data_IF_551165299552
#
_entry.id   IF_551165299552
#
_cell.length_a   1.000
_cell.length_b   1.000
_cell.length_c   1.000
_cell.angle_alpha   90.00
_cell.angle_beta   90.00
_cell.angle_gamma   90.00
#
_symmetry.space_group_name_H-M   'P 1'
#
loop_
_entity.id
_entity.type
_entity.pdbx_description
1 polymer ?
#
# COMPACT_ATOMS: atom_id res chain seq x y z
N UNK A 1 -2.42 5.18 17.53
CA UNK A 1 -1.28 4.08 17.25
C UNK A 1 -0.50 3.97 19.25
N UNK A 2 -0.83 2.60 19.57
CA UNK A 2 -0.63 1.86 20.96
C UNK A 2 0.39 1.64 20.37
N UNK A 3 1.73 1.58 21.10
CA UNK A 3 3.14 1.79 21.04
C UNK A 3 3.62 -0.07 21.63
N UNK A 4 2.24 -0.98 21.14
CA UNK A 4 2.23 -2.24 21.87
C UNK A 4 2.13 -3.01 20.77
N UNK A 5 3.44 -3.55 19.86
CA UNK A 5 3.70 -4.76 19.36
C UNK A 5 5.28 -5.12 19.10
N UNK A 6 5.94 -4.84 19.84
CA UNK A 6 7.52 -4.96 19.82
C UNK A 6 8.04 -6.31 20.04
N UNK A 7 7.41 -7.28 19.99
CA UNK A 7 7.37 -9.37 19.97
C UNK A 7 6.29 -9.76 19.37
N UNK A 8 6.21 -9.90 18.40
CA UNK A 8 5.51 -10.74 17.23
C UNK A 8 6.80 -10.57 16.17
N UNK A 9 6.60 -12.35 15.92
CA UNK A 9 7.92 -12.43 14.76
C UNK A 9 6.75 -12.07 13.67
N UNK A 10 6.80 -11.13 12.40
CA UNK A 10 5.78 -11.08 11.80
C UNK A 10 7.15 -11.90 10.42
N UNK A 11 6.30 -12.89 9.47
CA UNK A 11 7.07 -13.29 8.14
C UNK A 11 7.09 -11.97 7.25
N UNK A 12 6.38 -11.30 6.94
CA UNK A 12 6.40 -10.31 5.93
C UNK A 12 7.01 -9.13 6.78
N UNK A 13 7.55 -8.55 5.98
CA UNK A 13 8.35 -7.37 6.20
C UNK A 13 6.96 -6.10 5.52
N UNK A 14 7.04 -5.22 6.58
CA UNK A 14 6.57 -3.94 6.23
C UNK A 14 6.87 -3.28 5.09
N UNK A 15 5.63 -2.19 4.65
CA UNK A 15 5.90 -1.86 3.20
C UNK A 15 7.38 -0.64 3.13
N UNK A 16 7.10 -0.10 4.23
CA UNK A 16 8.19 0.63 4.45
C UNK A 16 9.53 0.06 5.06
N UNK A 17 9.86 -0.72 5.49
CA UNK A 17 11.33 -1.33 4.81
C UNK A 17 11.74 -2.27 3.66
N UNK A 18 10.08 -2.55 3.19
CA UNK A 18 10.68 -2.90 1.87
C UNK A 18 11.31 -1.58 0.90
N UNK A 19 10.46 -0.77 1.05
CA UNK A 19 10.77 0.59 0.89
C UNK A 19 12.11 1.17 0.78
N UNK A 20 12.83 1.18 1.79
CA UNK A 20 14.05 1.22 2.34
C UNK A 20 15.04 0.44 1.50
N UNK A 21 14.79 -1.11 1.80
CA UNK A 21 15.13 -2.12 1.09
C UNK A 21 15.65 -1.91 -0.45
N UNK A 22 14.87 -1.29 -1.09
CA UNK A 22 14.62 -1.35 -2.94
C UNK A 22 15.58 0.09 -2.73
N UNK A 23 15.62 0.64 -1.94
CA UNK A 23 16.73 1.86 -2.29
C UNK A 23 18.12 1.30 -2.02
N UNK A 24 18.27 0.24 -1.27
CA UNK A 24 19.80 0.19 -0.99
C UNK A 24 20.30 -0.69 -1.54
N UNK A 25 19.52 -1.27 -2.80
CA UNK A 25 19.52 -2.57 -3.54
C UNK A 25 21.44 -1.72 -4.46
N UNK A 26 22.31 -2.51 -5.27
CA UNK A 26 23.43 -2.20 -5.78
C UNK A 26 22.89 -1.71 -6.85
N UNK A 27 23.33 -0.53 -7.59
CA UNK A 27 22.81 0.04 -8.97
C UNK A 27 23.63 -1.10 -10.00
N UNK A 28 22.42 -2.13 -10.65
CA UNK A 28 23.10 -3.08 -11.77
C UNK A 28 22.16 -2.95 -12.89
N UNK A 29 22.30 -3.55 -14.03
CA UNK A 29 21.10 -3.36 -14.84
C UNK A 29 19.79 -4.15 -14.67
N UNK A 30 19.70 -5.05 -13.82
CA UNK A 30 18.82 -6.28 -13.14
C UNK A 30 18.04 -4.97 -12.22
N UNK A 31 18.64 -4.20 -11.11
CA UNK A 31 18.05 -3.87 -10.63
C UNK A 31 17.43 -2.13 -11.18
N UNK A 32 17.97 -1.61 -12.28
CA UNK A 32 16.92 -0.75 -13.08
C UNK A 32 15.90 -1.13 -13.73
N UNK A 33 15.88 -2.50 -13.89
CA UNK A 33 14.69 -2.96 -14.89
C UNK A 33 13.18 -2.91 -14.05
N UNK A 34 12.57 -2.54 -14.84
CA UNK A 34 11.19 -1.76 -14.28
C UNK A 34 10.16 -3.21 -13.63
N UNK A 35 10.60 -3.92 -13.62
CA UNK A 35 10.23 -5.32 -13.77
C UNK A 35 10.21 -5.58 -11.82
N UNK A 36 11.57 -5.17 -11.19
CA UNK A 36 11.62 -5.19 -10.35
C UNK A 36 11.28 -4.12 -9.27
N UNK A 37 10.44 -3.12 -9.74
CA UNK A 37 9.89 -1.98 -8.99
C UNK A 37 8.75 -2.51 -7.67
N UNK A 38 8.98 -1.82 -6.75
CA UNK A 38 7.91 -2.41 -6.16
C UNK A 38 6.09 -2.19 -6.26
N UNK A 39 5.43 -3.45 -6.55
CA UNK A 39 4.04 -2.87 -7.11
C UNK A 39 2.85 -1.49 -7.10
N UNK A 40 3.17 -1.59 -5.47
CA UNK A 40 1.98 -0.81 -4.97
C UNK A 40 3.27 0.50 -5.14
N UNK A 41 4.35 0.43 -5.27
CA UNK A 41 4.89 2.33 -6.03
C UNK A 41 5.68 2.34 -7.07
N UNK A 42 4.64 1.37 -8.08
CA UNK A 42 4.65 1.47 -9.28
C UNK A 42 3.55 2.13 -9.96
N UNK A 43 3.47 3.71 -10.27
CA UNK A 43 2.09 4.39 -11.24
C UNK A 43 1.91 3.91 -12.11
N UNK A 44 3.10 3.45 -13.03
CA UNK A 44 2.86 2.98 -14.62
C UNK A 44 2.35 1.37 -14.74
N UNK A 45 2.42 0.61 -13.29
CA UNK A 45 1.77 -0.89 -13.63
C UNK A 45 0.28 -0.03 -12.79
N UNK A 46 0.56 0.64 -11.78
CA UNK A 46 -0.86 0.92 -10.79
C UNK A 46 -1.98 1.76 -12.31
N UNK A 47 -1.86 2.35 -13.17
CA UNK A 47 -2.80 2.75 -14.02
C UNK A 47 -2.58 1.91 -15.10
N UNK A 48 -2.18 0.40 -15.43
CA UNK A 48 -2.96 -0.28 -16.29
C UNK A 48 -4.64 -0.64 -16.34
N UNK A 49 -4.91 -0.66 -17.51
CA UNK A 49 -6.18 -0.54 -17.86
C UNK A 49 -7.01 -2.19 -16.67
N UNK A 50 -5.71 -3.02 -16.93
CA UNK A 50 -6.19 -4.47 -16.00
C UNK A 50 -6.31 -4.31 -14.53
N UNK A 51 -5.67 -3.34 -14.23
CA UNK A 51 -6.18 -2.90 -12.68
C UNK A 51 -6.71 -1.76 -12.35
N UNK A 52 -7.74 -1.72 -13.20
CA UNK A 52 -8.97 -0.98 -13.33
C UNK A 52 -9.48 -1.17 -11.77
N UNK A 53 -10.37 -2.71 -11.67
CA UNK A 53 -10.72 -3.35 -10.46
C UNK A 53 -9.90 -3.52 -9.24
N UNK A 54 -9.06 -3.33 -9.10
CA UNK A 54 -7.97 -3.20 -7.33
C UNK A 54 -8.14 -1.86 -7.55
N UNK A 55 -8.04 -0.46 -8.70
CA UNK A 55 -8.30 0.71 -8.26
C UNK A 55 -9.37 0.81 -7.84
N UNK A 56 -10.98 0.60 -8.75
CA UNK A 56 -12.10 0.85 -7.98
C UNK A 56 -12.00 0.57 -6.31
N UNK A 57 -11.43 -0.68 -6.12
CA UNK A 57 -11.79 -1.45 -4.71
C UNK A 57 -10.89 -0.86 -3.47
N UNK A 58 -9.44 0.10 -3.98
CA UNK A 58 -8.47 0.84 -3.14
C UNK A 58 -9.58 2.53 -3.03
N UNK A 59 -10.37 2.83 -4.06
CA UNK A 59 -11.27 3.87 -3.78
C UNK A 59 -11.98 3.54 -3.18
N UNK A 60 -13.12 2.76 -2.69
CA UNK A 60 -13.72 2.38 -1.65
C UNK A 60 -13.24 1.95 -0.66
N UNK A 61 -12.60 1.33 -0.19
CA UNK A 61 -11.32 1.24 0.69
C UNK A 61 -10.86 2.48 1.61
N UNK A 62 -10.41 3.21 0.92
CA UNK A 62 -10.01 4.70 1.44
C UNK A 62 -10.67 5.43 2.44
N UNK A 63 -11.73 5.55 1.86
CA UNK A 63 -13.23 5.73 2.82
C UNK A 63 -13.65 5.15 3.96
N UNK A 64 -13.72 4.18 4.03
CA UNK A 64 -13.87 3.52 5.15
C UNK A 64 -12.91 3.06 5.81
N UNK A 65 -11.72 2.99 5.62
CA UNK A 65 -10.76 3.03 6.76
C UNK A 65 -10.75 4.39 7.39
N UNK A 66 -11.15 5.47 7.08
CA UNK A 66 -11.26 6.59 7.13
C UNK A 66 -11.98 6.86 8.21
N UNK A 67 -13.62 6.64 7.99
CA UNK A 67 -14.05 6.31 8.52
C UNK A 67 -14.06 5.51 9.95
N UNK A 68 -13.24 4.42 9.90
CA UNK A 68 -12.80 3.66 10.71
C UNK A 68 -12.05 4.22 12.18
N UNK A 69 -11.23 4.93 11.35
CA UNK A 69 -10.08 5.45 12.37
C UNK A 69 -10.67 6.81 12.89
N UNK A 70 -11.84 7.25 12.91
CA UNK A 70 -12.60 8.21 13.02
C UNK A 70 -13.58 8.16 13.98
N UNK A 71 -13.71 6.88 14.57
CA UNK A 71 -15.01 5.95 15.32
C UNK A 71 -16.11 6.42 14.83
N UNK A 72 -16.46 6.60 13.35
CA UNK A 72 -17.91 6.65 13.02
C UNK A 72 -18.55 5.83 12.28
N UNK A 73 -19.44 5.14 13.52
CA UNK A 73 -20.16 4.20 13.30
C UNK A 73 -21.67 3.96 12.03
N UNK A 74 -22.05 5.59 11.89
CA UNK A 74 -23.60 5.51 11.38
C UNK A 74 -23.52 6.44 10.48
N UNK A 75 -24.00 6.65 8.57
CA UNK A 75 -23.40 8.09 8.10
C UNK A 75 -25.21 8.10 7.60
N UNK A 76 -25.48 8.96 7.41
CA UNK A 76 -26.56 9.73 6.91
C UNK A 76 -26.52 10.33 5.58
N UNK A 77 -27.02 9.98 4.57
CA UNK A 77 -27.13 10.43 3.41
C UNK A 77 -28.18 11.16 2.62
N UNK A 78 -27.82 12.65 2.29
CA UNK A 78 -29.26 13.52 2.04
C UNK A 78 -28.91 13.73 0.33
N UNK A 79 -30.03 13.85 -0.30
CA UNK A 79 -29.85 14.33 -2.10
C UNK A 79 -30.87 15.43 -2.06
#
# INVERSE_FOLDING_TARGET
MTPMEKAGWTPLPHSDEDLERAKSVPDTPQTRAETYRLAWNDPDFMTRRELRPVRLQLELLKPEMILAERGIRSTVILF
#
